data_IF_013582650327
#
_entry.id   IF_013582650327
#
_cell.length_a   1.000
_cell.length_b   1.000
_cell.length_c   1.000
_cell.angle_alpha   90.00
_cell.angle_beta   90.00
_cell.angle_gamma   90.00
#
_symmetry.space_group_name_H-M   'P 1'
#
loop_
_entity.id
_entity.type
_entity.pdbx_description
1 polymer ?
#
# COMPACT_ATOMS: atom_id res chain seq x y z
N UNK A 1 -57.74 11.49 -36.38
CA UNK A 1 -57.48 11.88 -35.55
C UNK A 1 -56.80 10.94 -34.55
N UNK A 2 -55.12 11.43 -34.57
CA UNK A 2 -54.47 10.58 -33.37
C UNK A 2 -53.77 11.50 -32.50
N UNK A 3 -53.54 11.61 -31.15
CA UNK A 3 -52.35 11.33 -30.11
C UNK A 3 -51.79 12.32 -30.47
N UNK A 4 -50.97 13.37 -29.49
CA UNK A 4 -50.40 13.29 -28.37
C UNK A 4 -50.01 13.71 -27.25
N UNK A 5 -49.38 13.53 -26.38
CA UNK A 5 -49.28 13.41 -24.69
C UNK A 5 -48.93 14.62 -24.46
N UNK A 6 -49.07 15.35 -23.25
CA UNK A 6 -48.16 16.09 -22.49
C UNK A 6 -47.99 16.33 -20.74
N UNK A 7 -46.76 15.68 -20.62
CA UNK A 7 -46.56 15.77 -19.22
C UNK A 7 -46.12 16.89 -18.62
N UNK A 8 -47.13 17.50 -17.61
CA UNK A 8 -46.64 18.57 -17.00
C UNK A 8 -45.73 18.25 -15.61
N UNK A 9 -44.21 18.24 -15.84
CA UNK A 9 -43.16 18.37 -14.67
C UNK A 9 -43.77 19.42 -14.00
N UNK A 10 -43.66 19.36 -12.40
CA UNK A 10 -43.48 20.61 -12.01
C UNK A 10 -42.21 21.40 -11.55
N UNK A 11 -42.36 22.65 -11.54
CA UNK A 11 -40.92 23.55 -12.30
C UNK A 11 -40.52 23.78 -10.79
N UNK A 12 -39.14 23.25 -10.96
CA UNK A 12 -38.23 24.03 -9.69
C UNK A 12 -38.18 25.33 -9.58
N UNK A 13 -38.95 25.98 -8.58
CA UNK A 13 -37.96 27.42 -8.69
C UNK A 13 -36.69 27.35 -8.23
N UNK A 14 -35.96 28.18 -8.52
CA UNK A 14 -34.58 28.37 -8.60
C UNK A 14 -34.31 29.97 -7.38
N UNK A 15 -33.50 29.48 -6.65
CA UNK A 15 -33.44 30.39 -5.21
C UNK A 15 -32.09 31.53 -6.27
N UNK A 16 -31.64 31.25 -6.66
CA UNK A 16 -30.50 32.31 -7.41
C UNK A 16 -30.62 31.60 -8.97
N UNK A 17 -30.62 33.09 -9.42
CA UNK A 17 -30.53 32.73 -11.18
C UNK A 17 -28.71 33.21 -11.57
N UNK A 18 -28.33 32.62 -12.63
CA UNK A 18 -27.30 33.06 -13.06
C UNK A 18 -26.65 34.45 -13.30
N UNK A 19 -25.21 34.78 -12.87
CA UNK A 19 -24.81 36.11 -13.94
C UNK A 19 -25.26 36.51 -14.80
N UNK A 20 -25.66 36.06 -15.98
CA UNK A 20 -25.94 36.44 -17.02
C UNK A 20 -27.32 36.97 -17.06
N UNK A 21 -28.24 35.75 -16.50
CA UNK A 21 -29.43 35.56 -16.31
C UNK A 21 -30.40 36.84 -15.17
N UNK A 22 -29.26 36.85 -14.51
CA UNK A 22 -29.77 38.40 -13.62
C UNK A 22 -29.38 39.49 -13.99
N UNK A 23 -28.12 39.67 -14.97
CA UNK A 23 -28.07 40.79 -15.24
C UNK A 23 -28.95 41.27 -16.64
N UNK A 24 -29.24 40.16 -17.72
CA UNK A 24 -30.17 40.81 -18.49
C UNK A 24 -31.98 40.32 -17.75
N UNK A 25 -32.04 40.33 -16.82
CA UNK A 25 -33.28 40.50 -15.84
C UNK A 25 -33.92 38.91 -16.19
N UNK A 26 -33.47 38.36 -16.80
CA UNK A 26 -34.62 37.08 -17.64
C UNK A 26 -34.57 35.58 -16.47
N UNK A 27 -35.51 35.01 -16.79
CA UNK A 27 -35.66 33.86 -16.30
C UNK A 27 -34.60 32.54 -16.62
N UNK A 28 -34.36 32.44 -15.27
CA UNK A 28 -33.22 31.01 -15.64
C UNK A 28 -33.85 29.80 -14.28
N UNK A 29 -33.69 28.97 -14.55
CA UNK A 29 -34.01 27.28 -14.39
C UNK A 29 -32.76 27.21 -12.93
N UNK A 30 -31.72 27.65 -13.13
CA UNK A 30 -31.07 26.58 -11.90
C UNK A 30 -29.63 26.01 -12.57
N UNK A 31 -30.08 25.27 -13.61
CA UNK A 31 -29.04 24.32 -13.93
C UNK A 31 -27.43 24.63 -14.72
N UNK A 32 -26.40 24.37 -14.76
CA UNK A 32 -25.50 24.38 -15.35
C UNK A 32 -25.11 23.62 -16.96
N UNK A 33 -24.86 24.50 -17.78
CA UNK A 33 -25.78 25.95 -18.30
C UNK A 33 -27.60 25.79 -18.26
N UNK A 34 -27.77 26.99 -18.07
CA UNK A 34 -28.76 27.21 -17.73
C UNK A 34 -29.82 27.50 -19.04
N UNK A 35 -30.97 26.74 -19.63
CA UNK A 35 -31.82 26.67 -20.70
C UNK A 35 -31.85 28.18 -21.53
N UNK A 36 -31.97 29.37 -20.65
CA UNK A 36 -31.97 30.45 -21.26
C UNK A 36 -30.35 31.29 -21.29
N UNK A 37 -29.43 30.43 -20.79
CA UNK A 37 -28.11 30.73 -21.24
C UNK A 37 -27.79 30.31 -22.84
N UNK A 38 -28.31 28.81 -22.46
CA UNK A 38 -27.68 27.67 -23.49
C UNK A 38 -28.56 28.87 -24.78
N UNK A 39 -30.10 28.66 -24.76
CA UNK A 39 -30.50 29.43 -26.09
C UNK A 39 -30.10 30.68 -26.55
N UNK A 40 -29.82 31.39 -25.75
CA UNK A 40 -28.84 32.83 -26.01
C UNK A 40 -27.63 32.88 -26.56
N UNK A 41 -26.89 31.32 -26.21
CA UNK A 41 -25.60 31.37 -26.72
C UNK A 41 -24.38 32.04 -25.71
N UNK A 42 -24.56 32.19 -24.93
CA UNK A 42 -23.86 33.16 -24.11
C UNK A 42 -23.39 32.10 -22.51
N UNK A 43 -22.57 32.48 -22.17
CA UNK A 43 -21.23 31.59 -21.60
C UNK A 43 -22.17 31.52 -20.14
N UNK A 44 -22.62 30.45 -19.72
CA UNK A 44 -23.75 30.80 -17.99
C UNK A 44 -22.40 30.50 -16.82
N UNK A 45 -22.34 31.48 -16.02
CA UNK A 45 -21.66 31.77 -14.63
C UNK A 45 -22.26 32.20 -13.59
N UNK A 46 -21.73 31.54 -12.50
CA UNK A 46 -21.97 31.92 -11.35
C UNK A 46 -21.09 32.72 -10.14
N UNK A 47 -21.55 33.07 -9.60
CA UNK A 47 -20.09 34.03 -8.53
C UNK A 47 -19.37 32.83 -7.53
N UNK A 48 -18.28 32.63 -7.70
CA UNK A 48 -17.58 31.50 -6.66
C UNK A 48 -17.78 31.96 -5.39
N UNK A 49 -17.55 33.07 -4.79
CA UNK A 49 -18.51 33.34 -3.71
C UNK A 49 -19.49 32.96 -3.26
N UNK A 50 -20.50 33.02 -3.76
CA UNK A 50 -21.98 32.69 -3.78
C UNK A 50 -22.23 30.99 -3.25
N UNK A 51 -21.59 30.15 -4.23
CA UNK A 51 -21.49 28.52 -3.83
C UNK A 51 -20.83 28.24 -2.76
N UNK A 52 -19.79 28.94 -2.04
CA UNK A 52 -19.48 29.05 -0.33
C UNK A 52 -20.77 29.64 0.60
N UNK A 53 -21.53 30.32 0.04
CA UNK A 53 -22.31 30.91 0.82
C UNK A 53 -23.58 30.04 0.88
N UNK A 54 -23.59 28.90 -0.11
CA UNK A 54 -24.69 27.75 -0.05
C UNK A 54 -24.15 26.44 0.28
N UNK A 55 -22.54 26.31 0.71
CA UNK A 55 -22.18 24.94 1.44
C UNK A 55 -22.15 25.54 2.85
N UNK A 56 -21.98 27.00 3.11
CA UNK A 56 -22.47 27.30 4.94
C UNK A 56 -23.76 27.55 5.06
N UNK A 57 -24.61 27.80 4.18
CA UNK A 57 -26.29 27.35 4.77
C UNK A 57 -26.61 26.06 4.61
N UNK A 58 -26.23 24.92 3.99
CA UNK A 58 -26.42 23.41 3.67
C UNK A 58 -25.48 22.77 5.16
N UNK A 59 -24.78 23.53 5.64
CA UNK A 59 -23.75 22.79 7.23
C UNK A 59 -25.21 23.37 8.36
N UNK A 60 -25.41 24.81 8.02
CA UNK A 60 -26.39 24.89 8.72
C UNK A 60 -27.28 24.35 9.11
N UNK A 61 -28.27 23.60 8.29
CA UNK A 61 -29.18 22.61 7.97
C UNK A 61 -28.81 21.54 8.64
N UNK A 62 -27.31 20.85 7.95
CA UNK A 62 -26.94 19.68 8.64
C UNK A 62 -26.64 19.77 9.93
N UNK A 63 -26.28 20.88 10.38
CA UNK A 63 -25.79 20.60 12.02
C UNK A 63 -27.07 21.13 13.13
N UNK A 64 -27.72 21.54 12.44
CA UNK A 64 -29.44 21.90 13.23
C UNK A 64 -29.94 20.47 12.88
N UNK A 65 -29.78 19.45 12.17
CA UNK A 65 -30.29 17.64 11.61
C UNK A 65 -29.50 17.13 12.93
N UNK A 66 -28.37 17.41 13.22
CA UNK A 66 -27.39 16.83 13.59
C UNK A 66 -27.56 16.65 15.33
N UNK A 67 -28.14 18.55 15.83
CA UNK A 67 -28.58 18.52 17.08
C UNK A 67 -30.17 17.79 17.39
N UNK A 68 -30.64 17.79 16.20
CA UNK A 68 -31.94 16.92 16.92
C UNK A 68 -31.80 16.17 16.96
N UNK A 69 -30.97 14.88 15.92
CA UNK A 69 -30.14 13.54 16.51
C UNK A 69 -29.87 13.14 17.35
N UNK A 70 -29.04 13.89 18.09
CA UNK A 70 -28.52 13.97 18.87
C UNK A 70 -28.93 14.19 20.31
N UNK A 71 -30.15 15.19 20.51
CA UNK A 71 -31.36 15.19 21.36
C UNK A 71 -31.88 13.52 21.55
N UNK A 72 -31.74 13.14 20.17
CA UNK A 72 -33.05 12.09 20.07
C UNK A 72 -32.46 10.58 20.70
N UNK A 73 -31.09 10.56 20.21
CA UNK A 73 -30.18 9.75 20.94
C UNK A 73 -29.62 9.70 22.08
N UNK A 74 -29.59 11.12 22.60
CA UNK A 74 -29.16 11.05 24.31
C UNK A 74 -29.79 11.33 24.85
N UNK A 75 -31.41 12.21 24.83
CA UNK A 75 -32.06 12.51 25.86
C UNK A 75 -31.69 13.92 26.12
N UNK A 76 -33.02 14.93 26.47
CA UNK A 76 -32.82 15.70 26.88
C UNK A 76 -31.57 16.08 27.93
N UNK A 77 -31.29 15.49 28.70
CA UNK A 77 -30.48 15.74 30.25
C UNK A 77 -29.16 15.39 30.23
N UNK A 78 -28.96 14.53 29.00
CA UNK A 78 -27.67 14.36 28.61
C UNK A 78 -27.11 15.17 27.19
N UNK A 79 -27.34 16.35 26.64
CA UNK A 79 -26.99 16.89 25.84
C UNK A 79 -26.09 18.14 25.82
N UNK A 80 -25.33 18.00 25.66
CA UNK A 80 -24.08 19.42 25.74
C UNK A 80 -23.56 19.91 24.30
N UNK A 81 -24.25 21.05 23.92
CA UNK A 81 -23.92 21.37 22.52
C UNK A 81 -22.39 21.89 22.48
N UNK A 82 -21.56 21.53 21.32
CA UNK A 82 -20.59 21.92 21.12
C UNK A 82 -19.86 22.96 20.94
N UNK A 83 -19.46 23.43 21.63
CA UNK A 83 -18.94 25.04 21.18
C UNK A 83 -18.14 25.10 19.92
N UNK A 84 -18.82 26.55 19.59
CA UNK A 84 -18.28 26.55 18.30
C UNK A 84 -16.60 27.52 18.30
N UNK A 85 -15.90 26.76 18.35
CA UNK A 85 -14.64 27.02 18.23
C UNK A 85 -14.29 28.90 17.07
N UNK A 86 -14.32 29.92 17.23
CA UNK A 86 -14.37 30.99 17.02
C UNK A 86 -12.72 30.90 16.49
N UNK A 87 -12.41 30.90 15.43
CA UNK A 87 -10.92 30.63 14.48
C UNK A 87 -10.36 32.33 14.45
N UNK A 88 -10.19 32.94 15.72
CA UNK A 88 -9.76 34.00 16.06
C UNK A 88 -8.33 33.86 15.90
N UNK A 89 -7.55 33.35 15.87
CA UNK A 89 -5.77 32.75 16.00
C UNK A 89 -5.42 31.10 15.36
N UNK A 90 -5.65 31.43 14.27
CA UNK A 90 -5.12 30.30 13.39
C UNK A 90 -3.46 30.07 14.23
N UNK A 91 -3.70 29.02 14.48
CA UNK A 91 -2.19 28.79 14.80
C UNK A 91 -1.27 28.29 13.67
N UNK A 92 -0.43 29.43 13.61
CA UNK A 92 1.13 29.20 12.93
C UNK A 92 0.93 27.15 12.39
N UNK A 93 0.98 26.58 11.69
CA UNK A 93 1.26 25.38 11.89
C UNK A 93 2.21 25.57 11.80
N UNK A 94 3.15 24.89 12.95
CA UNK A 94 4.15 24.22 13.04
C UNK A 94 4.19 23.20 12.15
N UNK A 95 5.39 22.43 11.70
CA UNK A 95 5.43 21.80 11.51
C UNK A 95 5.40 20.32 12.31
N UNK A 96 4.90 20.45 13.21
CA UNK A 96 4.78 19.39 14.16
C UNK A 96 3.75 18.59 14.13
N UNK A 97 2.76 18.72 13.27
CA UNK A 97 1.72 17.81 13.34
C UNK A 97 1.96 16.88 12.11
N UNK A 98 2.53 16.61 11.10
CA UNK A 98 2.84 15.08 10.14
C UNK A 98 3.22 14.16 10.87
N UNK A 99 2.25 13.44 11.31
CA UNK A 99 2.61 11.93 11.85
C UNK A 99 3.22 11.10 9.92
N UNK A 100 4.67 11.24 10.33
CA UNK A 100 5.09 10.40 8.74
C UNK A 100 6.55 11.49 8.32
N UNK A 101 7.02 11.11 7.05
CA UNK A 101 7.95 11.71 6.30
C UNK A 101 7.44 11.39 5.25
N UNK A 102 7.44 12.10 4.20
CA UNK A 102 7.44 12.73 2.50
C UNK A 102 8.83 13.02 2.63
N UNK A 103 8.95 11.70 0.91
CA UNK A 103 9.85 12.58 0.17
C UNK A 103 9.49 12.99 -1.22
N UNK A 104 9.60 14.20 -1.68
CA UNK A 104 8.73 14.97 -3.32
C UNK A 104 9.61 14.71 -4.24
N UNK A 105 9.84 14.73 -5.14
CA UNK A 105 10.19 14.87 -6.68
C UNK A 105 9.09 15.85 -7.66
N UNK A 106 9.69 17.10 -7.26
CA UNK A 106 8.83 17.79 -7.61
C UNK A 106 8.87 18.08 -9.29
N UNK A 107 9.94 17.47 -9.91
CA UNK A 107 10.24 17.02 -11.67
C UNK A 107 9.14 16.47 -12.15
N UNK A 108 8.57 15.61 -11.56
CA UNK A 108 7.51 14.53 -11.64
C UNK A 108 6.44 14.43 -10.68
N UNK A 109 6.38 15.17 -10.25
CA UNK A 109 5.25 15.38 -9.37
C UNK A 109 4.82 13.81 -9.04
N UNK A 110 5.66 13.53 -8.01
CA UNK A 110 5.53 12.08 -7.50
C UNK A 110 6.34 12.30 -5.68
N UNK A 111 5.33 12.00 -4.94
CA UNK A 111 5.74 11.94 -3.60
C UNK A 111 5.80 10.42 -2.66
N UNK A 112 6.69 9.94 -2.48
CA UNK A 112 6.84 8.70 -1.39
C UNK A 112 6.74 8.92 -0.08
N UNK A 113 5.38 8.72 0.31
CA UNK A 113 4.62 8.85 1.69
C UNK A 113 4.96 7.81 2.72
N UNK A 114 5.99 8.02 3.55
CA UNK A 114 6.40 7.08 5.10
C UNK A 114 5.23 7.38 5.98
N UNK A 115 4.17 6.15 6.61
CA UNK A 115 3.94 6.86 7.95
C UNK A 115 4.46 6.88 9.24
N UNK A 116 3.51 7.28 10.10
CA UNK A 116 4.66 7.17 11.91
C UNK A 116 4.59 5.73 12.02
N UNK A 117 3.82 4.71 11.73
CA UNK A 117 4.36 3.21 11.75
C UNK A 117 5.97 2.92 11.38
N UNK A 118 6.50 3.65 9.76
CA UNK A 118 7.49 2.99 9.35
C UNK A 118 8.36 2.93 9.96
N UNK A 119 9.29 2.26 9.67
CA UNK A 119 11.20 2.26 10.73
C UNK A 119 11.99 3.89 10.23
N UNK A 120 11.45 4.29 9.10
CA UNK A 120 11.88 5.52 8.39
C UNK A 120 11.45 7.15 9.55
N UNK A 121 9.84 6.87 10.12
CA UNK A 121 10.16 7.91 11.21
C UNK A 121 10.59 7.84 12.12
N UNK A 122 10.06 6.13 13.03
CA UNK A 122 10.59 5.73 14.01
C UNK A 122 13.11 6.29 13.68
N UNK A 123 13.04 6.12 12.92
CA UNK A 123 14.72 6.31 12.77
C UNK A 123 15.02 8.17 12.52
N UNK A 124 14.33 8.65 12.59
CA UNK A 124 14.39 10.15 12.20
C UNK A 124 13.93 10.79 13.66
N UNK A 125 12.92 10.12 14.33
CA UNK A 125 12.54 10.58 15.70
C UNK A 125 13.75 10.19 16.43
N UNK A 126 14.24 9.07 16.53
CA UNK A 126 15.48 8.73 16.95
C UNK A 126 16.68 9.74 17.20
N UNK A 127 16.72 9.83 15.70
CA UNK A 127 17.75 11.03 15.56
C UNK A 127 18.20 12.66 15.84
N UNK A 128 16.49 12.75 15.49
CA UNK A 128 15.96 14.26 16.39
C UNK A 128 16.52 14.32 17.96
N UNK A 129 16.00 13.24 18.58
CA UNK A 129 15.78 12.73 19.78
C UNK A 129 17.76 12.85 20.45
N UNK A 130 18.12 11.92 19.87
CA UNK A 130 19.86 12.45 19.89
C UNK A 130 20.14 13.55 20.01
N UNK A 131 20.09 14.15 18.53
CA UNK A 131 20.56 15.58 18.41
C UNK A 131 20.23 16.46 19.48
N UNK A 132 18.79 16.64 19.77
CA UNK A 132 18.30 17.33 21.44
C UNK A 132 19.47 16.40 22.36
N UNK A 133 19.99 16.28 22.75
CA UNK A 133 20.32 14.90 24.19
C UNK A 133 21.74 16.07 23.59
N UNK A 134 22.29 15.77 22.86
CA UNK A 134 24.22 16.67 22.37
C UNK A 134 24.06 17.63 22.17
N UNK A 135 23.35 18.62 21.97
CA UNK A 135 23.23 20.48 21.70
C UNK A 135 22.83 20.85 23.05
N UNK A 136 22.19 19.48 24.21
CA UNK A 136 21.74 20.11 25.53
C UNK A 136 23.53 19.29 26.82
N UNK A 137 24.22 18.89 26.20
CA UNK A 137 25.67 18.84 26.84
C UNK A 137 26.10 19.84 26.99
N UNK A 138 26.61 20.02 28.44
CA UNK A 138 27.01 21.47 28.61
C UNK A 138 28.21 21.66 28.11
N UNK A 139 28.47 22.39 27.18
CA UNK A 139 29.72 23.15 26.75
C UNK A 139 30.38 23.42 27.59
N UNK A 140 32.07 23.35 27.70
CA UNK A 140 32.92 24.20 28.11
C UNK A 140 33.32 25.58 27.33
N UNK A 141 33.01 26.84 27.57
CA UNK A 141 33.30 27.83 26.66
C UNK A 141 34.17 27.93 25.95
N UNK A 142 35.24 27.61 25.30
CA UNK A 142 36.23 27.44 24.72
C UNK A 142 36.09 27.16 23.25
N UNK A 143 35.17 25.94 23.42
CA UNK A 143 34.93 25.35 21.66
C UNK A 143 34.00 26.04 20.87
N UNK A 144 32.97 26.81 21.54
CA UNK A 144 32.19 27.23 20.75
C UNK A 144 32.02 28.49 19.65
N UNK A 145 33.51 28.97 19.60
CA UNK A 145 33.76 30.16 18.92
C UNK A 145 34.62 29.14 18.02
N UNK A 146 35.09 28.11 18.23
CA UNK A 146 35.73 27.22 17.13
C UNK A 146 34.61 26.42 16.11
N UNK A 147 33.43 26.04 16.57
CA UNK A 147 32.72 25.65 16.37
C UNK A 147 31.85 26.26 15.19
N UNK A 148 31.36 27.69 15.93
CA UNK A 148 30.60 28.50 15.22
C UNK A 148 31.44 28.99 13.91
N UNK A 149 32.87 29.11 14.17
CA UNK A 149 33.19 29.50 13.03
C UNK A 149 33.55 28.39 11.71
N UNK A 150 33.59 27.24 12.06
CA UNK A 150 33.84 26.18 11.34
C UNK A 150 32.33 26.05 10.76
N UNK A 151 31.40 26.19 11.51
CA UNK A 151 29.66 26.11 10.82
C UNK A 151 29.37 27.13 10.03
N UNK A 152 30.19 28.47 10.17
CA UNK A 152 29.97 29.87 9.71
C UNK A 152 30.32 29.21 7.43
N UNK A 153 31.53 28.88 7.89
CA UNK A 153 32.42 28.15 6.53
C UNK A 153 31.63 27.04 5.81
N UNK A 154 31.29 26.08 6.95
CA UNK A 154 29.89 25.45 5.77
C UNK A 154 28.81 25.46 5.41
N UNK A 155 28.16 26.69 5.83
CA UNK A 155 26.84 27.24 5.11
C UNK A 155 26.93 28.10 4.07
N UNK A 156 27.93 28.47 3.99
CA UNK A 156 28.31 29.47 2.41
C UNK A 156 28.66 28.43 1.35
N UNK A 157 29.41 27.32 1.47
CA UNK A 157 29.04 26.21 0.25
C UNK A 157 27.93 25.86 -0.34
N UNK A 158 27.38 26.67 -1.61
CA UNK A 158 25.86 25.93 -2.15
C UNK A 158 26.31 24.30 -2.10
N UNK A 159 25.79 23.36 -1.79
CA UNK A 159 25.64 22.38 -1.62
C UNK A 159 25.84 21.81 -3.18
N UNK A 160 26.31 21.31 -3.77
CA UNK A 160 26.69 20.94 -5.38
C UNK A 160 25.82 20.47 -5.76
N UNK A 161 25.36 21.00 -6.79
CA UNK A 161 23.89 19.98 -7.20
C UNK A 161 24.50 18.76 -7.63
N UNK A 162 25.48 17.84 -7.48
CA UNK A 162 25.77 16.82 -8.96
C UNK A 162 25.98 15.66 -8.04
N UNK A 163 25.37 15.39 -6.92
CA UNK A 163 25.33 13.99 -6.21
C UNK A 163 24.20 13.40 -6.57
N UNK A 164 23.10 14.55 -7.33
CA UNK A 164 22.04 13.50 -8.02
C UNK A 164 22.11 12.91 -9.13
N UNK A 165 23.45 12.95 -9.79
CA UNK A 165 23.33 12.21 -11.13
C UNK A 165 23.82 11.05 -11.19
N UNK A 166 24.18 9.94 -10.36
CA UNK A 166 24.48 8.12 -10.57
C UNK A 166 22.80 7.49 -9.64
N UNK A 167 21.95 7.96 -10.01
CA UNK A 167 20.51 7.47 -9.70
C UNK A 167 19.45 8.27 -10.82
N UNK A 168 19.05 7.55 -11.93
CA UNK A 168 18.14 8.51 -12.77
C UNK A 168 16.71 7.73 -12.41
N UNK A 169 16.13 8.62 -10.92
CA UNK A 169 14.67 8.68 -11.35
C UNK A 169 13.68 7.97 -12.43
N UNK A 170 14.14 8.68 -13.21
CA UNK A 170 13.84 8.01 -14.86
C UNK A 170 13.40 6.26 -15.24
N UNK A 171 14.21 5.77 -14.37
CA UNK A 171 13.83 4.21 -14.66
C UNK A 171 12.21 4.49 -13.67
N UNK A 172 12.19 4.78 -12.30
CA UNK A 172 11.59 4.17 -11.19
C UNK A 172 9.68 4.75 -11.69
N UNK A 173 9.97 5.52 -13.29
CA UNK A 173 8.67 5.91 -13.95
C UNK A 173 8.64 5.98 -14.79
N UNK A 174 9.39 4.73 -15.87
CA UNK A 174 8.65 4.56 -17.31
C UNK A 174 7.66 4.54 -17.20
N UNK A 175 6.80 5.30 -17.67
CA UNK A 175 5.49 5.36 -17.75
C UNK A 175 5.00 4.69 -18.34
N UNK A 176 4.00 3.27 -18.30
CA UNK A 176 3.21 2.41 -19.27
C UNK A 176 3.43 3.23 -20.75
N UNK A 177 3.97 3.47 -21.35
CA UNK A 177 3.80 3.17 -22.77
C UNK A 177 3.09 2.28 -23.08
N UNK A 178 1.90 1.68 -23.05
CA UNK A 178 1.37 0.66 -23.64
C UNK A 178 2.32 0.00 -24.51
N UNK A 179 3.51 -0.62 -24.61
CA UNK A 179 3.99 -0.92 -26.03
C UNK A 179 3.30 -2.10 -25.80
N UNK A 180 2.35 -2.10 -27.44
CA UNK A 180 1.56 -3.22 -27.71
C UNK A 180 2.50 -4.69 -27.37
N UNK A 181 2.07 -5.03 -26.24
CA UNK A 181 3.20 -6.60 -25.57
C UNK A 181 2.93 -7.33 -26.91
N UNK A 182 4.97 -6.97 -27.36
CA UNK A 182 4.80 -7.75 -28.13
C UNK A 182 5.91 -9.24 -27.76
N UNK A 183 4.18 -10.17 -27.81
CA UNK A 183 4.90 -11.82 -26.97
C UNK A 183 5.80 -12.05 -27.22
N UNK A 184 7.11 -11.44 -26.53
CA UNK A 184 8.72 -11.69 -26.56
C UNK A 184 8.76 -12.99 -25.68
N UNK A 185 8.57 -13.96 -25.91
CA UNK A 185 8.60 -15.19 -24.92
C UNK A 185 10.45 -15.85 -25.20
N UNK A 186 10.79 -15.63 -23.75
CA UNK A 186 12.14 -15.86 -23.64
C UNK A 186 12.52 -17.54 -24.47
N UNK A 187 13.48 -17.30 -25.29
CA UNK A 187 14.51 -18.54 -26.12
C UNK A 187 14.73 -19.39 -25.49
N UNK A 188 14.83 -20.33 -25.48
CA UNK A 188 16.12 -21.67 -25.22
C UNK A 188 15.66 -21.95 -23.76
N UNK A 189 16.96 -22.24 -22.60
CA UNK A 189 16.80 -22.66 -21.50
C UNK A 189 16.67 -21.60 -20.58
N UNK A 190 16.53 -20.18 -21.01
CA UNK A 190 16.36 -19.01 -19.89
C UNK A 190 15.18 -19.28 -19.06
N UNK A 191 13.99 -19.46 -19.35
CA UNK A 191 13.03 -19.73 -18.94
C UNK A 191 13.10 -20.88 -17.76
N UNK A 192 12.93 -21.98 -18.02
CA UNK A 192 13.84 -22.67 -17.07
C UNK A 192 14.93 -22.45 -15.93
N UNK A 193 15.96 -22.05 -16.26
CA UNK A 193 16.94 -21.51 -15.28
C UNK A 193 16.40 -20.62 -14.29
N UNK A 194 15.30 -19.24 -15.25
CA UNK A 194 15.23 -18.31 -13.91
C UNK A 194 13.67 -18.96 -12.98
N UNK A 195 13.23 -19.77 -13.82
CA UNK A 195 12.01 -20.83 -13.01
C UNK A 195 12.65 -21.85 -11.20
N UNK A 196 13.93 -22.61 -11.89
CA UNK A 196 15.11 -22.76 -11.40
C UNK A 196 15.52 -21.85 -9.54
N UNK A 197 15.75 -20.48 -10.34
CA UNK A 197 15.94 -19.29 -8.91
C UNK A 197 15.14 -18.84 -8.72
N UNK A 198 13.81 -19.11 -9.02
CA UNK A 198 12.23 -18.53 -8.06
C UNK A 198 11.97 -19.68 -7.36
N UNK A 199 12.06 -20.69 -7.46
CA UNK A 199 11.52 -21.82 -6.53
C UNK A 199 12.71 -22.10 -5.70
N UNK A 200 14.32 -21.98 -5.95
CA UNK A 200 15.13 -22.10 -5.03
C UNK A 200 15.47 -21.04 -3.99
N UNK A 201 14.98 -19.66 -4.21
CA UNK A 201 14.97 -18.53 -3.62
C UNK A 201 13.46 -17.73 -2.60
N UNK A 202 12.94 -17.44 -4.32
CA UNK A 202 11.57 -16.73 -3.76
C UNK A 202 10.20 -17.79 -3.09
N UNK A 203 10.59 -18.94 -3.64
CA UNK A 203 9.43 -19.56 -3.09
C UNK A 203 9.87 -20.28 -1.81
N UNK A 204 10.73 -19.82 -1.22
CA UNK A 204 11.21 -19.99 0.11
C UNK A 204 10.29 -18.97 1.33
N UNK A 205 10.12 -17.82 1.06
CA UNK A 205 9.11 -16.83 1.55
C UNK A 205 7.71 -17.09 0.80
N UNK A 206 7.41 -17.28 -0.38
CA UNK A 206 6.23 -16.82 -0.95
C UNK A 206 6.17 -18.26 -1.57
N UNK A 207 5.66 -19.34 -0.53
CA UNK A 207 5.29 -20.91 -1.07
C UNK A 207 3.76 -20.87 -1.65
N UNK A 208 3.00 -20.20 -2.69
CA UNK A 208 1.87 -20.27 -3.01
C UNK A 208 1.26 -21.28 -3.96
N UNK A 209 2.93 -21.79 -4.27
CA UNK A 209 2.58 -23.13 -5.19
C UNK A 209 2.81 -24.60 -4.45
N UNK A 210 2.33 -25.49 -5.16
CA UNK A 210 3.02 -26.84 -4.95
C UNK A 210 4.22 -26.75 -6.38
N UNK A 211 5.28 -26.64 -6.46
CA UNK A 211 6.55 -26.74 -7.59
C UNK A 211 6.07 -27.59 -8.28
N UNK A 212 6.09 -28.97 -8.15
CA UNK A 212 5.18 -29.99 -8.88
C UNK A 212 4.30 -29.80 -9.59
N UNK A 213 3.51 -29.59 -9.12
CA UNK A 213 2.11 -29.39 -9.75
C UNK A 213 2.13 -28.33 -10.38
N UNK A 214 3.02 -27.23 -10.11
CA UNK A 214 3.13 -25.83 -11.47
C UNK A 214 3.85 -25.98 -12.52
N UNK A 215 4.81 -26.95 -12.37
CA UNK A 215 5.47 -26.88 -13.62
C UNK A 215 4.66 -28.04 -14.15
N UNK A 216 4.36 -29.04 -14.15
CA UNK A 216 3.12 -29.80 -14.84
C UNK A 216 2.02 -28.95 -15.68
N UNK A 217 1.88 -27.61 -14.85
CA UNK A 217 0.85 -26.97 -15.54
C UNK A 217 1.47 -26.05 -16.61
N UNK A 218 2.65 -25.89 -16.03
CA UNK A 218 3.68 -24.73 -17.27
C UNK A 218 3.88 -25.33 -18.07
N UNK A 219 4.12 -26.40 -18.46
CA UNK A 219 4.29 -27.70 -19.48
C UNK A 219 3.27 -27.67 -20.36
N UNK A 220 2.15 -27.73 -19.54
CA UNK A 220 1.23 -27.87 -20.34
C UNK A 220 0.38 -26.29 -21.04
N UNK A 221 0.62 -25.31 -20.45
CA UNK A 221 0.24 -23.99 -21.08
C UNK A 221 1.56 -23.42 -21.61
N UNK A 222 2.74 -24.18 -21.75
CA UNK A 222 3.76 -23.46 -22.83
C UNK A 222 3.65 -24.49 -24.47
N UNK A 223 2.84 -25.75 -24.06
CA UNK A 223 2.33 -26.26 -25.36
C UNK A 223 1.24 -26.11 -26.00
N UNK A 224 0.30 -25.42 -24.87
CA UNK A 224 -0.86 -25.33 -26.19
C UNK A 224 -0.70 -23.88 -26.34
N UNK A 225 -1.40 -23.73 -27.41
CA UNK A 225 -1.48 -22.69 -28.66
C UNK A 225 -3.12 -21.77 -27.89
N UNK A 226 -3.98 -22.81 -27.57
CA UNK A 226 -5.51 -21.67 -27.71
C UNK A 226 -6.39 -22.33 -25.96
N UNK A 227 -6.02 -21.51 -25.17
CA UNK A 227 -6.76 -21.17 -23.78
C UNK A 227 -7.58 -19.96 -23.56
N UNK A 228 -8.63 -20.22 -22.94
CA UNK A 228 -9.30 -18.95 -22.37
C UNK A 228 -8.40 -18.48 -21.08
N UNK A 229 -7.58 -19.08 -20.58
CA UNK A 229 -6.73 -18.19 -19.09
C UNK A 229 -5.28 -18.19 -20.23
N UNK A 230 -5.27 -18.06 -21.38
CA UNK A 230 -3.62 -17.95 -21.45
C UNK A 230 -3.48 -16.38 -21.02
N UNK A 231 -3.53 -15.33 -20.79
CA UNK A 231 -2.92 -13.89 -20.61
C UNK A 231 -2.87 -13.99 -19.23
N UNK A 232 -3.41 -14.64 -18.55
CA UNK A 232 -3.38 -15.12 -17.00
C UNK A 232 -2.62 -15.98 -16.37
N UNK A 233 -1.97 -16.54 -17.25
CA UNK A 233 -0.69 -17.71 -17.27
C UNK A 233 0.29 -16.76 -17.63
N UNK A 234 0.69 -16.43 -18.87
CA UNK A 234 1.30 -15.22 -19.38
C UNK A 234 1.77 -14.38 -18.57
N UNK A 235 0.87 -13.59 -17.99
CA UNK A 235 0.82 -12.32 -16.99
C UNK A 235 1.52 -13.04 -15.35
N UNK A 236 0.96 -14.30 -15.21
CA UNK A 236 1.66 -14.96 -13.78
C UNK A 236 2.98 -15.57 -14.40
N UNK A 237 3.65 -16.22 -15.45
CA UNK A 237 5.10 -16.51 -15.95
C UNK A 237 5.72 -15.62 -16.24
N UNK A 238 5.16 -14.41 -16.46
CA UNK A 238 6.30 -13.18 -16.56
C UNK A 238 6.39 -12.43 -14.95
N UNK A 239 5.74 -12.57 -14.20
CA UNK A 239 5.89 -12.23 -12.80
C UNK A 239 7.00 -13.12 -12.33
N UNK A 240 6.75 -14.56 -11.79
CA UNK A 240 7.39 -15.47 -11.75
C UNK A 240 9.08 -15.50 -12.48
N UNK A 241 9.37 -15.36 -13.76
CA UNK A 241 10.21 -15.00 -14.35
C UNK A 241 11.16 -13.71 -14.05
N UNK A 242 10.31 -12.91 -13.82
CA UNK A 242 11.09 -11.46 -13.26
C UNK A 242 11.79 -11.51 -11.68
N UNK A 243 11.14 -12.02 -10.53
CA UNK A 243 11.55 -12.56 -10.03
C UNK A 243 13.03 -13.42 -10.19
N UNK A 244 12.57 -14.33 -10.65
CA UNK A 244 14.17 -15.79 -10.61
C UNK A 244 15.08 -14.90 -11.56
N UNK A 245 14.83 -14.06 -12.78
CA UNK A 245 16.14 -13.36 -13.28
C UNK A 245 16.52 -12.13 -12.02
N UNK A 246 15.60 -11.35 -11.21
CA UNK A 246 16.29 -10.99 -10.21
C UNK A 246 17.62 -11.52 -9.34
N UNK A 247 17.51 -12.84 -9.35
CA UNK A 247 18.73 -13.42 -8.13
C UNK A 247 19.57 -14.62 -9.51
N UNK A 248 19.47 -14.83 -10.81
CA UNK A 248 20.08 -14.98 -11.45
C UNK A 248 21.17 -14.02 -12.07
N UNK A 249 22.33 -14.54 -11.56
CA UNK A 249 23.70 -13.70 -11.63
C UNK A 249 23.94 -12.64 -13.28
N UNK A 250 23.89 -11.51 -12.88
CA UNK A 250 23.66 -10.32 -14.20
C UNK A 250 22.51 -10.15 -14.94
N UNK A 251 21.12 -10.90 -14.62
CA UNK A 251 19.82 -10.81 -15.31
C UNK A 251 19.21 -9.59 -15.25
N UNK A 252 19.45 -8.37 -14.37
CA UNK A 252 18.71 -7.43 -14.14
C UNK A 252 18.02 -7.03 -15.15
N UNK A 253 18.51 -6.48 -16.41
CA UNK A 253 17.70 -5.98 -17.34
C UNK A 253 16.48 -6.95 -18.17
N UNK A 254 16.92 -8.68 -18.12
CA UNK A 254 16.25 -9.10 -18.50
C UNK A 254 14.54 -9.01 -17.26
N UNK A 255 15.58 -9.23 -15.91
CA UNK A 255 14.04 -9.00 -14.23
C UNK A 255 13.04 -8.00 -15.34
N UNK A 256 13.67 -6.42 -15.38
CA UNK A 256 12.85 -5.68 -15.99
C UNK A 256 12.32 -6.04 -16.87
N UNK A 257 12.45 -6.53 -18.14
CA UNK A 257 12.38 -6.53 -18.99
C UNK A 257 10.73 -7.59 -18.91
N UNK A 258 10.49 -8.56 -17.95
CA UNK A 258 9.63 -9.60 -17.90
C UNK A 258 8.80 -9.06 -16.42
N UNK A 259 9.32 -8.30 -15.85
CA UNK A 259 8.32 -7.45 -15.08
C UNK A 259 7.60 -6.19 -15.72
N UNK A 260 8.27 -5.50 -16.98
CA UNK A 260 7.25 -4.53 -17.57
C UNK A 260 6.13 -5.29 -19.18
N UNK A 261 6.54 -6.55 -19.16
CA UNK A 261 5.46 -7.55 -19.92
C UNK A 261 4.03 -7.73 -19.00
N UNK A 262 4.76 -8.13 -18.06
CA UNK A 262 3.53 -8.56 -16.72
C UNK A 262 2.86 -7.10 -16.84
N UNK A 263 3.18 -5.89 -16.83
CA UNK A 263 2.63 -4.91 -16.02
C UNK A 263 1.61 -4.73 -17.03
N UNK A 264 2.19 -4.56 -18.58
CA UNK A 264 1.37 -4.21 -19.48
C UNK A 264 -0.11 -5.34 -19.95
N UNK A 265 0.55 -6.70 -19.69
CA UNK A 265 -0.83 -7.78 -19.14
C UNK A 265 -1.32 -7.99 -18.08
N UNK A 266 -1.46 -7.51 -16.97
CA UNK A 266 -1.61 -6.92 -15.96
C UNK A 266 -3.14 -6.19 -15.95
N UNK A 267 -2.48 -5.03 -16.06
CA UNK A 267 -3.71 -3.84 -16.90
C UNK A 267 -4.66 -3.78 -17.82
N UNK A 268 -4.64 -5.14 -18.47
CA UNK A 268 -5.43 -5.71 -19.38
C UNK A 268 -6.58 -6.66 -18.80
N UNK A 269 -5.74 -7.69 -17.63
CA UNK A 269 -6.52 -8.37 -16.67
C UNK A 269 -7.43 -7.62 -15.37
N UNK A 270 -7.09 -6.25 -15.60
CA UNK A 270 -8.03 -5.80 -14.37
C UNK A 270 -9.52 -6.22 -14.95
N UNK A 271 -10.21 -6.24 -13.82
CA UNK A 271 -11.61 -7.05 -13.50
C UNK A 271 -11.63 -9.05 -13.91
N UNK A 272 -10.73 -9.43 -14.76
CA UNK A 272 -10.86 -11.04 -14.51
C UNK A 272 -9.87 -11.24 -12.88
N UNK A 273 -11.17 -11.51 -12.16
CA UNK A 273 -11.37 -12.06 -10.86
C UNK A 273 -10.61 -13.67 -11.29
N UNK A 274 -9.44 -14.08 -11.13
CA UNK A 274 -8.88 -15.37 -11.20
C UNK A 274 -8.18 -15.67 -10.01
N UNK A 275 -7.60 -16.34 -9.67
CA UNK A 275 -6.91 -17.25 -8.72
C UNK A 275 -5.22 -16.72 -9.56
N UNK A 276 -5.14 -17.15 -10.34
CA UNK A 276 -3.96 -16.66 -11.57
C UNK A 276 -3.39 -15.24 -11.42
N UNK A 277 -4.72 -14.40 -12.26
CA UNK A 277 -4.59 -12.97 -12.17
C UNK A 277 -3.65 -12.22 -10.64
N UNK A 278 -4.66 -12.61 -9.69
CA UNK A 278 -4.00 -12.17 -8.22
C UNK A 278 -2.64 -12.46 -7.86
N UNK A 279 -2.38 -14.16 -8.26
CA UNK A 279 -1.26 -14.63 -7.93
C UNK A 279 0.09 -13.98 -8.55
N UNK A 280 -0.14 -13.22 -9.72
CA UNK A 280 0.62 -12.71 -10.24
C UNK A 280 0.67 -10.80 -10.23
N UNK A 281 -0.33 -10.64 -9.87
CA UNK A 281 -0.05 -9.25 -8.86
C UNK A 281 0.18 -9.31 -7.53
N UNK A 282 0.34 -10.47 -6.78
CA UNK A 282 0.97 -10.56 -5.55
C UNK A 282 2.44 -10.49 -5.59
N UNK A 283 2.78 -11.66 -7.05
CA UNK A 283 4.34 -11.61 -7.33
C UNK A 283 4.84 -10.29 -7.99
N UNK A 284 4.18 -9.57 -8.58
CA UNK A 284 4.32 -8.45 -8.68
C UNK A 284 4.71 -7.44 -7.39
N UNK A 285 4.08 -7.50 -7.02
CA UNK A 285 4.44 -6.73 -5.56
C UNK A 285 5.30 -6.58 -5.14
N UNK A 286 6.02 -8.51 -4.39
CA UNK A 286 7.43 -9.02 -4.36
C UNK A 286 8.54 -8.25 -5.29
N UNK A 287 8.11 -8.35 -6.34
CA UNK A 287 8.91 -7.52 -7.21
C UNK A 287 9.64 -6.37 -6.63
N UNK A 288 8.71 -5.53 -7.10
CA UNK A 288 8.51 -3.93 -6.54
C UNK A 288 9.14 -3.81 -5.14
N UNK A 289 8.29 -4.60 -4.31
CA UNK A 289 9.24 -4.52 -3.00
C UNK A 289 10.87 -4.65 -2.84
N UNK A 290 11.27 -6.22 -3.54
CA UNK A 290 12.76 -6.68 -3.81
C UNK A 290 13.39 -5.78 -4.48
N UNK A 291 13.07 -4.56 -5.52
CA UNK A 291 13.88 -3.55 -6.23
C UNK A 291 13.42 -1.77 -5.58
N UNK A 292 13.05 -2.09 -4.19
CA UNK A 292 12.85 -1.04 -3.38
C UNK A 292 11.20 -0.23 -3.82
N UNK A 293 11.23 -0.26 -4.82
CA UNK A 293 9.69 0.60 -5.13
C UNK A 293 8.54 0.45 -4.24
N UNK A 294 9.11 1.38 -3.49
CA UNK A 294 7.67 1.03 -1.96
C UNK A 294 6.20 1.21 -2.34
N UNK A 295 6.18 2.54 -3.09
CA UNK A 295 4.99 3.08 -3.62
C UNK A 295 4.18 1.86 -4.88
N UNK A 296 4.84 1.57 -5.63
CA UNK A 296 4.54 0.15 -6.50
C UNK A 296 4.19 -1.19 -6.19
N UNK A 297 5.32 -1.29 -4.89
CA UNK A 297 4.84 -2.84 -4.21
C UNK A 297 3.53 -2.51 -3.19
N UNK A 298 3.11 -1.36 -2.80
CA UNK A 298 2.08 -1.30 -2.28
C UNK A 298 0.61 -0.92 -2.84
N UNK A 299 0.95 -0.47 -4.44
CA UNK A 299 -0.12 -0.69 -5.32
C UNK A 299 -0.53 -1.42 -5.69
N UNK A 300 0.43 -2.78 -6.24
CA UNK A 300 0.48 -3.85 -6.57
C UNK A 300 -0.26 -4.87 -5.72
N UNK A 301 0.67 -4.87 -4.80
CA UNK A 301 -0.59 -5.45 -3.02
C UNK A 301 -1.98 -5.39 -2.85
N UNK A 302 -2.17 -4.01 -2.69
CA UNK A 302 -3.70 -3.70 -2.87
C UNK A 302 -4.82 -4.20 -4.23
N UNK A 303 -3.83 -4.18 -5.28
CA UNK A 303 -4.15 -4.87 -6.78
C UNK A 303 -4.70 -6.24 -6.46
N UNK A 304 -3.40 -6.80 -6.51
CA UNK A 304 -3.66 -8.50 -5.46
C UNK A 304 -4.57 -9.00 -4.57
N UNK A 305 -4.76 -7.86 -3.58
CA UNK A 305 -5.90 -8.13 -2.47
C UNK A 305 -7.41 -7.90 -3.17
N UNK A 306 -7.60 -6.89 -3.57
CA UNK A 306 -8.56 -6.48 -4.45
C UNK A 306 -9.08 -7.75 -5.85
N UNK A 307 -8.43 -8.19 -6.32
CA UNK A 307 -8.60 -9.55 -6.94
C UNK A 307 -9.28 -10.45 -6.36
N UNK A 308 -7.94 -11.01 -5.29
CA UNK A 308 -8.00 -12.15 -4.35
C UNK A 308 -9.62 -11.98 -3.71
N UNK A 309 -10.53 -10.81 -3.56
CA UNK A 309 -11.29 -10.07 -2.63
C UNK A 309 -12.59 -10.71 -3.56
N UNK A 310 -12.18 -10.58 -5.02
CA UNK A 310 -13.69 -10.52 -6.04
C UNK A 310 -13.02 -11.71 -6.54
N UNK A 311 -12.22 -12.66 -6.54
CA UNK A 311 -12.06 -14.30 -6.62
C UNK A 311 -13.28 -14.92 -4.97
N UNK A 312 -12.99 -14.16 -4.20
CA UNK A 312 -13.71 -14.81 -3.02
C UNK A 312 -12.73 -15.53 -2.19
N UNK A 313 -11.22 -15.00 -2.02
CA UNK A 313 -10.66 -16.17 -1.53
C UNK A 313 -10.48 -16.12 -0.54
N UNK A 314 -10.81 -14.64 0.31
CA UNK A 314 -11.05 -14.19 1.94
C UNK A 314 -12.26 -15.57 2.46
N UNK A 315 -12.43 -16.23 1.92
CA UNK A 315 -13.74 -17.14 2.62
C UNK A 315 -13.48 -18.85 2.14
N UNK A 316 -14.29 -19.62 2.36
CA UNK A 316 -14.33 -21.39 2.39
C UNK A 316 -14.47 -21.43 1.21
N UNK A 317 -14.12 -22.30 0.50
CA UNK A 317 -13.80 -23.12 -0.56
C UNK A 317 -14.22 -24.28 -1.09
N UNK A 318 -14.35 -24.73 0.56
CA UNK A 318 -14.52 -26.57 0.50
C UNK A 318 -16.04 -26.94 -0.31
N UNK A 319 -17.05 -26.14 -0.39
CA UNK A 319 -18.45 -26.44 -0.65
C UNK A 319 -18.37 -25.96 -2.30
N UNK A 320 -17.71 -25.67 -2.58
CA UNK A 320 -18.15 -25.49 -4.21
C UNK A 320 -17.72 -26.29 -5.52
N UNK A 321 -17.14 -27.57 -4.88
CA UNK A 321 -16.56 -28.64 -5.61
C UNK A 321 -15.14 -28.46 -6.85
N UNK A 322 -14.63 -27.22 -5.77
CA UNK A 322 -13.47 -27.23 -6.59
C UNK A 322 -12.11 -28.25 -6.39
N UNK A 323 -10.88 -28.98 -6.86
CA UNK A 323 -10.25 -30.21 -6.29
C UNK A 323 -9.43 -29.48 -5.11
N UNK A 324 -9.04 -30.10 -3.82
CA UNK A 324 -8.37 -30.08 -2.85
C UNK A 324 -7.28 -28.73 -3.37
N UNK A 325 -6.26 -29.56 -4.13
CA UNK A 325 -5.07 -28.58 -4.68
C UNK A 325 -5.21 -27.64 -4.81
N UNK A 326 -6.48 -27.07 -5.71
CA UNK A 326 -6.90 -25.51 -5.76
C UNK A 326 -7.11 -25.11 -4.92
N UNK A 327 -7.85 -25.35 -4.01
CA UNK A 327 -8.36 -24.91 -2.24
C UNK A 327 -7.22 -24.69 -1.66
N UNK A 328 -5.99 -25.58 -1.47
CA UNK A 328 -4.71 -25.08 -0.93
C UNK A 328 -4.19 -24.18 -1.20
N UNK A 329 -4.31 -24.03 -2.64
CA UNK A 329 -3.43 -23.19 -3.33
C UNK A 329 -4.04 -21.46 -3.39
N UNK A 330 -5.27 -21.59 -3.62
CA UNK A 330 -6.24 -20.31 -2.64
C UNK A 330 -6.14 -20.04 -1.44
N UNK A 331 -6.02 -20.47 -0.46
CA UNK A 331 -5.61 -20.36 0.79
C UNK A 331 -4.23 -20.12 1.37
N UNK A 332 -3.08 -20.47 0.42
CA UNK A 332 -1.68 -20.15 0.70
C UNK A 332 -2.15 -19.13 0.50
N UNK A 333 -2.53 -18.36 -1.21
CA UNK A 333 -2.73 -16.74 -1.60
C UNK A 333 -3.30 -16.15 -0.39
N UNK A 334 -4.44 -16.32 0.00
CA UNK A 334 -4.61 -15.57 0.57
C UNK A 334 -4.14 -15.34 2.00
N UNK A 335 -3.47 -16.21 2.51
CA UNK A 335 -3.01 -15.90 4.06
C UNK A 335 -1.18 -15.30 3.41
N UNK A 336 -0.83 -15.91 2.44
CA UNK A 336 0.06 -15.02 2.49
C UNK A 336 0.15 -13.30 1.27
N UNK A 337 -0.90 -13.46 1.41
CA UNK A 337 -1.38 -11.85 1.07
C UNK A 337 -1.73 -10.94 2.10
N UNK A 338 -2.34 -11.70 2.87
CA UNK A 338 -2.75 -11.12 4.17
C UNK A 338 -1.86 -11.17 5.24
N UNK A 339 -0.64 -11.81 5.44
CA UNK A 339 0.58 -11.43 5.80
C UNK A 339 1.42 -10.24 5.56
N UNK A 340 1.47 -10.93 4.12
CA UNK A 340 2.40 -9.93 3.74
C UNK A 340 2.33 -7.84 3.50
N UNK A 341 0.67 -7.75 3.43
CA UNK A 341 0.07 -6.57 3.77
C UNK A 341 0.61 -5.71 4.87
N UNK A 342 0.44 -6.73 6.21
CA UNK A 342 0.84 -6.23 7.02
C UNK A 342 2.22 -5.89 7.51
N UNK A 343 3.29 -6.37 6.83
CA UNK A 343 4.70 -6.28 6.71
C UNK A 343 4.60 -5.25 6.17
N UNK A 344 4.64 -5.08 4.94
CA UNK A 344 4.70 -3.79 4.39
C UNK A 344 4.17 -2.52 4.25
N UNK A 345 2.91 -2.43 5.51
CA UNK A 345 2.05 -1.73 6.03
C UNK A 345 3.12 -1.41 7.26
N UNK A 346 3.42 -1.83 8.00
CA UNK A 346 4.31 -1.75 9.01
C UNK A 346 5.57 -0.73 8.12
N UNK A 347 6.22 -1.70 7.35
CA UNK A 347 7.32 -1.44 7.23
C UNK A 347 7.37 -0.24 6.49
N UNK A 348 6.19 0.70 5.28
CA UNK A 348 5.94 1.72 4.59
C UNK A 348 5.19 2.95 5.94
N UNK A 349 4.47 2.47 7.06
CA UNK A 349 4.19 3.25 7.65
C UNK A 349 2.41 3.69 6.98
N UNK A 350 1.83 2.23 6.19
CA UNK A 350 0.57 2.40 5.49
C UNK A 350 -0.67 1.82 5.82
N UNK A 351 -1.93 2.76 6.18
CA UNK A 351 -2.90 1.96 6.04
C UNK A 351 -3.35 0.12 5.85
N UNK A 352 -3.53 -0.32 6.35
CA UNK A 352 -3.90 -1.92 5.71
C UNK A 352 -5.51 -1.33 5.22
N UNK A 353 -5.81 -2.89 4.05
CA UNK A 353 -6.94 -2.69 3.88
C UNK A 353 -7.87 -3.68 3.55
N UNK A 354 -6.44 -5.11 3.89
CA UNK A 354 -7.43 -6.51 4.92
C UNK A 354 -8.69 -6.16 6.25
N UNK A 355 -9.60 -6.19 5.90
CA UNK A 355 -10.24 -6.12 7.69
C UNK A 355 -10.48 -7.72 8.12
N UNK A 356 -9.80 -7.52 9.33
CA UNK A 356 -9.65 -9.06 10.22
C UNK A 356 -11.05 -9.85 10.07
N UNK A 357 -12.34 -9.40 10.17
CA UNK A 357 -13.85 -9.93 10.10
C UNK A 357 -13.95 -10.48 8.84
N UNK A 358 -13.33 -9.83 7.67
CA UNK A 358 -13.65 -10.02 6.66
C UNK A 358 -12.45 -11.66 6.09
N UNK A 359 -11.71 -12.25 6.66
CA UNK A 359 -10.57 -13.22 6.38
C UNK A 359 -11.41 -14.82 7.38
N UNK A 360 -12.55 -15.32 6.38
CA UNK A 360 -12.73 -16.38 7.40
C UNK A 360 -12.48 -17.43 6.88
N UNK A 361 -11.61 -17.62 5.42
CA UNK A 361 -10.90 -18.48 4.88
C UNK A 361 -9.83 -19.49 6.01
N UNK A 362 -10.38 -20.64 5.89
CA UNK A 362 -9.43 -21.69 6.55
C UNK A 362 -8.08 -21.47 6.58
N UNK A 363 -7.18 -21.45 7.44
CA UNK A 363 -5.63 -21.72 7.49
C UNK A 363 -5.46 -22.96 6.11
N UNK A 364 -4.14 -23.09 5.31
CA UNK A 364 -3.60 -24.36 4.03
C UNK A 364 -3.41 -25.54 5.32
N UNK A 365 -3.83 -26.57 4.56
CA UNK A 365 -3.15 -27.88 5.65
C UNK A 365 -1.72 -27.78 5.05
N UNK A 366 -1.07 -28.74 6.17
CA UNK A 366 0.37 -28.66 6.17
C UNK A 366 0.59 -29.64 5.12
N UNK A 367 0.80 -29.57 4.11
CA UNK A 367 1.22 -30.86 2.90
C UNK A 367 3.16 -30.72 3.46
N UNK A 368 3.71 -31.90 3.58
CA UNK A 368 4.98 -32.49 3.33
C UNK A 368 5.27 -32.35 1.51
N UNK A 369 5.92 -31.16 0.81
CA UNK A 369 6.10 -31.04 -0.34
C UNK A 369 7.22 -32.23 -0.27
N UNK A 370 6.62 -33.11 -1.58
CA UNK A 370 7.48 -34.66 -1.49
C UNK A 370 9.44 -34.54 -1.49
N UNK A 371 9.78 -33.31 -1.91
CA UNK A 371 11.11 -32.87 -2.03
C UNK A 371 11.56 -32.33 -0.54
N UNK A 372 10.30 -31.46 0.18
CA UNK A 372 11.12 -31.23 1.67
C UNK A 372 11.12 -32.06 2.63
N UNK A 373 11.92 -31.71 3.96
CA UNK A 373 11.73 -32.85 5.12
C UNK A 373 10.82 -31.79 5.80
N UNK A 374 10.64 -30.86 5.58
CA UNK A 374 9.76 -29.86 6.58
C UNK A 374 8.68 -29.10 5.39
N UNK A 375 7.58 -28.34 5.76
CA UNK A 375 6.33 -28.49 5.36
C UNK A 375 6.86 -26.69 5.50
N UNK A 376 6.62 -26.31 4.15
CA UNK A 376 7.03 -24.37 3.60
C UNK A 376 5.47 -23.69 4.36
N UNK A 377 4.26 -24.89 4.35
CA UNK A 377 3.13 -24.10 4.09
C UNK A 377 2.65 -23.57 6.12
N UNK A 378 3.85 -24.34 6.51
CA UNK A 378 3.81 -24.09 7.91
C UNK A 378 4.31 -22.80 8.20
N UNK A 379 5.17 -22.07 7.23
CA UNK A 379 5.79 -20.69 7.29
C UNK A 379 4.44 -19.81 7.00
N UNK A 380 3.66 -19.85 6.26
CA UNK A 380 2.38 -19.23 5.71
C UNK A 380 1.50 -19.14 7.18
N UNK A 381 1.36 -20.22 7.67
CA UNK A 381 0.43 -20.63 9.03
C UNK A 381 0.91 -19.21 10.29
N UNK A 382 2.31 -19.72 10.44
CA UNK A 382 3.05 -18.60 11.39
C UNK A 382 2.75 -17.33 11.27
N UNK A 383 3.62 -16.83 9.93
CA UNK A 383 3.30 -15.50 9.53
C UNK A 383 1.76 -15.42 9.74
N UNK A 384 0.76 -15.30 9.06
CA UNK A 384 -0.52 -15.06 9.35
C UNK A 384 -1.01 -14.76 10.65
N UNK A 385 -0.89 -15.64 11.70
CA UNK A 385 -0.83 -15.33 12.94
C UNK A 385 -0.10 -14.49 13.63
N UNK A 386 1.20 -14.22 13.17
CA UNK A 386 1.93 -13.09 13.54
C UNK A 386 1.28 -12.17 13.33
N UNK A 387 0.63 -11.99 12.24
CA UNK A 387 0.34 -10.61 11.31
C UNK A 387 -1.09 -10.19 12.15
N UNK A 388 -1.81 -10.91 12.44
CA UNK A 388 -2.85 -10.81 13.68
C UNK A 388 -2.42 -9.33 14.91
N UNK A 389 -1.19 -10.03 15.73
CA UNK A 389 -0.29 -9.13 16.65
C UNK A 389 0.04 -7.90 15.83
N UNK A 390 0.53 -7.76 14.60
CA UNK A 390 0.89 -6.70 13.78
C UNK A 390 0.19 -5.87 13.61
N UNK A 391 -1.10 -6.04 12.97
CA UNK A 391 -2.33 -5.45 12.89
C UNK A 391 -2.54 -4.63 14.06
N UNK A 392 -2.98 -4.94 15.39
CA UNK A 392 -3.02 -4.64 16.40
C UNK A 392 -1.80 -3.75 16.57
N UNK A 393 -1.11 -3.60 16.29
CA UNK A 393 0.41 -3.00 16.68
C UNK A 393 0.22 -1.37 15.79
N UNK A 394 -0.36 -1.91 14.63
CA UNK A 394 -0.47 -1.05 13.92
C UNK A 394 -1.85 -0.03 14.44
N UNK A 395 -2.77 -0.73 14.50
CA UNK A 395 -4.11 0.15 14.86
C UNK A 395 -3.72 1.27 16.13
N UNK A 396 -2.78 0.24 17.00
CA UNK A 396 -2.38 1.14 18.33
C UNK A 396 -2.04 2.43 18.21
N UNK A 397 -0.41 2.23 17.25
CA UNK A 397 0.54 3.33 17.14
C UNK A 397 -0.48 4.69 16.37
N UNK A 398 -1.23 3.81 15.52
CA UNK A 398 -1.97 4.79 14.47
C UNK A 398 -2.93 5.89 15.37
N UNK A 399 -3.22 4.96 16.42
CA UNK A 399 -4.33 5.96 17.09
C UNK A 399 -3.83 6.55 18.81
N UNK A 400 -2.55 6.52 18.68
CA UNK A 400 -2.12 7.30 19.95
C UNK A 400 -2.39 8.75 20.11
N UNK A 401 -3.51 8.85 20.96
CA UNK A 401 -3.87 10.53 20.95
C UNK A 401 -3.81 10.40 22.50
N UNK A 402 -2.98 11.09 22.80
CA UNK A 402 -2.15 11.52 24.48
C UNK A 402 -3.20 11.84 24.73
N UNK A 403 -4.18 13.11 24.36
CA UNK A 403 -5.45 13.45 25.13
C UNK A 403 -6.88 12.53 25.22
N UNK A 404 -6.85 11.09 25.05
CA UNK A 404 -8.32 10.56 24.29
C UNK A 404 -7.87 9.19 24.82
N UNK A 405 -6.74 8.40 25.04
CA UNK A 405 -6.37 6.83 25.79
C UNK A 405 -4.73 7.46 27.01
N UNK A 406 -5.63 7.54 28.14
CA UNK A 406 -4.80 7.15 29.47
C UNK A 406 -3.85 6.37 29.52
N UNK A 407 -2.55 7.24 29.56
CA UNK A 407 -1.26 6.34 30.11
C UNK A 407 -1.23 5.14 30.27
N UNK A 408 -2.17 4.95 31.26
CA UNK A 408 -2.05 3.29 31.71
C UNK A 408 -2.89 2.61 31.00
N UNK A 409 -4.03 3.29 30.22
CA UNK A 409 -4.60 2.22 29.20
C UNK A 409 -3.55 1.60 27.75
N UNK A 410 -2.99 2.59 27.57
CA UNK A 410 -1.78 2.25 26.33
C UNK A 410 -1.06 1.44 26.77
N UNK A 411 0.22 1.24 28.18
CA UNK A 411 0.42 0.36 28.90
C UNK A 411 -0.08 -0.99 28.97
N UNK A 412 -1.40 -1.24 29.69
CA UNK A 412 -1.89 -2.16 29.56
C UNK A 412 -2.17 -3.41 27.77
N UNK A 413 -2.47 -2.27 26.91
CA UNK A 413 -2.79 -2.66 26.11
C UNK A 413 -0.82 -3.35 24.93
N UNK A 414 -0.12 -2.53 25.61
CA UNK A 414 1.34 -2.84 24.93
C UNK A 414 2.00 -4.09 25.87
N UNK A 415 1.39 -4.72 26.91
CA UNK A 415 1.28 -5.64 27.75
C UNK A 415 0.71 -7.06 27.21
N UNK A 416 -0.10 -6.44 26.55
CA UNK A 416 -0.59 -7.68 26.01
C UNK A 416 -0.58 -8.13 24.66
N UNK A 417 -0.13 -7.48 24.03
CA UNK A 417 0.35 -7.36 23.11
C UNK A 417 2.09 -8.27 23.21
N UNK A 418 2.45 -7.66 24.10
CA UNK A 418 4.01 -8.22 23.83
C UNK A 418 3.69 -9.85 24.70
N UNK A 419 2.79 -10.29 25.46
CA UNK A 419 2.29 -11.52 26.00
C UNK A 419 1.39 -11.98 24.48
N UNK A 420 1.36 -11.96 23.72
CA UNK A 420 0.26 -12.36 22.49
C UNK A 420 2.19 -12.82 21.07
N UNK A 421 2.89 -11.55 21.32
CA UNK A 421 4.27 -12.02 20.81
C UNK A 421 4.97 -13.06 21.31
N UNK A 422 5.33 -13.10 22.74
CA UNK A 422 6.07 -14.38 23.26
C UNK A 422 5.18 -15.25 23.51
N UNK A 423 3.68 -15.44 23.30
CA UNK A 423 3.19 -16.80 23.07
C UNK A 423 3.31 -17.46 22.15
N UNK A 424 3.33 -16.29 20.44
CA UNK A 424 3.32 -16.81 19.35
C UNK A 424 4.53 -17.41 19.28
N UNK A 425 5.99 -16.57 19.53
CA UNK A 425 7.50 -16.99 19.50
C UNK A 425 7.50 -18.44 20.31
N UNK A 426 6.54 -19.01 21.53
CA UNK A 426 6.65 -19.73 22.00
C UNK A 426 6.10 -21.37 21.56
N UNK A 427 4.89 -21.31 20.16
CA UNK A 427 4.31 -21.85 19.64
C UNK A 427 4.80 -22.33 18.32
N UNK A 428 6.28 -21.66 17.86
CA UNK A 428 6.70 -21.62 16.87
C UNK A 428 7.01 -23.34 16.46
N UNK A 429 7.04 -23.94 15.33
CA UNK A 429 7.30 -24.91 15.30
C UNK A 429 8.92 -25.39 15.52
N UNK A 430 9.57 -25.95 15.65
CA UNK A 430 11.04 -26.40 15.65
C UNK A 430 12.07 -26.23 14.88
N UNK A 431 11.73 -26.69 13.50
CA UNK A 431 12.29 -25.84 12.39
C UNK A 431 11.95 -24.87 11.93
N UNK A 432 11.11 -23.66 12.36
CA UNK A 432 11.10 -22.20 11.92
C UNK A 432 11.57 -21.63 13.46
N UNK A 433 11.90 -21.68 14.81
CA UNK A 433 11.69 -21.47 15.85
C UNK A 433 13.70 -21.10 15.80
N UNK A 434 13.75 -19.74 16.37
CA UNK A 434 15.15 -19.73 16.44
C UNK A 434 16.24 -20.14 16.83
N UNK A 435 17.44 -21.04 16.02
CA UNK A 435 18.44 -21.43 16.54
C UNK A 435 19.55 -20.45 17.37
N UNK A 436 19.73 -21.02 18.52
CA UNK A 436 20.59 -19.93 19.35
C UNK A 436 22.13 -19.45 18.49
N UNK A 437 21.94 -18.37 17.51
CA UNK A 437 23.20 -17.89 16.85
C UNK A 437 24.14 -17.74 17.55
N UNK A 438 24.56 -18.37 18.79
CA UNK A 438 26.05 -18.44 19.65
C UNK A 438 26.43 -19.62 19.20
N UNK A 439 26.49 -20.64 18.40
CA UNK A 439 26.97 -21.45 18.03
C UNK A 439 27.25 -22.07 16.42
N UNK A 440 26.69 -21.73 16.13
CA UNK A 440 26.92 -21.80 14.35
C UNK A 440 27.94 -20.58 13.50
N UNK A 441 29.13 -21.05 13.47
CA UNK A 441 30.25 -20.47 13.37
C UNK A 441 29.87 -20.86 11.38
N UNK A 442 28.81 -21.66 11.02
CA UNK A 442 28.62 -21.78 9.70
C UNK A 442 27.66 -20.82 8.85
N UNK A 443 27.24 -20.25 9.83
CA UNK A 443 26.31 -19.23 9.04
C UNK A 443 26.77 -17.97 8.89
N UNK A 444 28.11 -17.50 8.94
CA UNK A 444 28.69 -16.32 8.30
C UNK A 444 29.08 -16.27 7.19
N UNK A 445 29.19 -16.91 6.25
CA UNK A 445 28.89 -16.58 4.62
C UNK A 445 28.73 -16.82 3.42
N UNK A 446 27.20 -17.17 3.38
CA UNK A 446 26.59 -17.64 3.08
C UNK A 446 24.77 -16.07 2.36
N UNK A 447 25.43 -15.35 2.44
CA UNK A 447 24.66 -14.20 1.49
C UNK A 447 23.81 -13.75 2.78
N UNK A 448 24.40 -12.41 2.91
CA UNK A 448 23.92 -11.14 3.76
C UNK A 448 22.89 -10.74 2.76
N UNK A 449 21.50 -11.01 2.76
CA UNK A 449 20.52 -10.72 1.68
C UNK A 449 20.27 -9.56 1.22
N UNK A 450 20.37 -10.11 -0.19
CA UNK A 450 20.83 -8.89 -1.44
C UNK A 450 20.07 -7.79 -0.80
N UNK A 451 18.90 -7.23 -0.10
CA UNK A 451 17.81 -6.71 -0.19
C UNK A 451 17.89 -6.30 1.10
N UNK A 452 18.56 -6.66 2.23
CA UNK A 452 19.16 -6.35 3.70
C UNK A 452 20.19 -5.32 3.14
N UNK A 453 20.77 -5.98 2.45
CA UNK A 453 22.39 -5.25 1.86
C UNK A 453 21.96 -4.00 0.83
N UNK A 454 20.90 -4.15 0.13
CA UNK A 454 20.28 -2.85 -0.55
C UNK A 454 19.40 -1.64 0.73
N UNK A 455 18.90 -2.06 1.65
CA UNK A 455 18.61 -1.37 2.45
C UNK A 455 19.44 -0.97 3.27
N UNK A 456 20.13 -1.59 3.64
CA UNK A 456 21.40 -1.10 4.73
C UNK A 456 22.43 0.08 3.34
N UNK A 457 22.60 -0.25 2.29
CA UNK A 457 23.05 0.63 1.73
C UNK A 457 22.50 2.19 1.33
N UNK A 458 20.66 1.82 1.67
CA UNK A 458 20.19 2.81 1.50
C UNK A 458 19.94 3.72 2.86
N UNK A 459 20.30 3.08 3.65
CA UNK A 459 20.14 3.72 4.99
C UNK A 459 21.91 4.48 5.48
N UNK A 460 22.50 3.88 4.90
CA UNK A 460 24.21 4.39 5.06
C UNK A 460 24.12 5.72 3.87
N UNK A 461 23.16 6.22 4.07
CA UNK A 461 23.73 7.93 3.22
C UNK A 461 23.31 8.57 4.59
N UNK A 462 24.55 9.46 4.85
CA UNK A 462 24.67 10.74 5.68
C UNK A 462 26.17 10.11 6.83
N UNK A 463 27.20 9.89 6.68
CA UNK A 463 28.03 10.76 7.27
C UNK A 463 28.34 12.47 7.65
#
# INVERSE_FOLDING_TARGET
MSQSTGSTGQRRKTTEACNPCRARKLKCNGMLPCESCERNKVKCSYDPSTSASRLTGDLDIINARVMELERAVFGERTYQPRRTVELADAPQITNDTVSGVTFVDEKMGVADYFGSTSTIDLLKSFHETVQEVLDHAPSSGADERASKRQRREAIEHPINSDASRNFRIQDIYASPTVRRATSWWPSGNLVEVHLDYFFGIVYSTIPIFDEKVFRAAFRRFANTSESSQRLQWECLTYSILALGALYSSNDTECAASYFAEAQGLLGSLLGVSALRTAQAALLMAVYAHYTAQHNLAYDYLGIAIRLAYSAGLNRNFDEIGFTNIVVQEARRTWWTLYSLESELCVEYGRPLCIRETDSIASYPQETLDETATVSRVSFIIVMAKFSRTVRKIIDLVSNIDEKRNGIKSFAGRLMNLQAELMTWERELPAHLAPKDIATSEGLRARERIAWVQRQCCDIELRE
#
